data_IF_366123824338
#
_entry.id   IF_366123824338
#
_cell.length_a   1.000
_cell.length_b   1.000
_cell.length_c   1.000
_cell.angle_alpha   90.00
_cell.angle_beta   90.00
_cell.angle_gamma   90.00
#
_symmetry.space_group_name_H-M   'P 1'
#
loop_
_entity.id
_entity.type
_entity.pdbx_description
1 polymer ?
#
# COMPACT_ATOMS: atom_id res chain seq x y z
N UNK A 1 12.73 18.85 -1.08
CA UNK A 1 13.07 17.37 -0.60
C UNK A 1 11.64 16.76 -0.34
N UNK A 2 11.41 16.71 0.74
CA UNK A 2 10.25 16.07 1.15
C UNK A 2 9.19 15.62 0.54
N UNK A 3 8.68 16.80 -0.58
CA UNK A 3 7.31 16.90 -1.16
C UNK A 3 7.67 15.27 -2.34
N UNK A 4 9.12 14.95 -2.76
CA UNK A 4 8.89 13.70 -3.32
C UNK A 4 9.47 12.47 -2.62
N UNK A 5 9.48 12.62 -1.57
CA UNK A 5 9.69 11.51 -0.35
C UNK A 5 8.43 10.39 0.03
N UNK A 6 7.29 11.03 -0.51
CA UNK A 6 5.89 10.23 -0.08
C UNK A 6 5.54 9.63 -1.60
N UNK A 7 6.00 10.03 -2.11
CA UNK A 7 5.34 9.65 -3.51
C UNK A 7 6.27 8.15 -4.24
N UNK A 8 7.53 8.32 -3.64
CA UNK A 8 8.61 7.49 -3.95
C UNK A 8 8.44 6.31 -3.00
N UNK A 9 8.30 6.72 -1.70
CA UNK A 9 8.12 5.27 -0.73
C UNK A 9 6.88 4.93 -0.99
N UNK A 10 5.62 5.49 -1.38
CA UNK A 10 4.30 5.10 -1.64
C UNK A 10 4.62 4.13 -2.99
N UNK A 11 4.67 4.76 -3.93
CA UNK A 11 5.18 3.65 -5.32
C UNK A 11 5.88 2.38 -5.15
N UNK A 12 6.93 2.24 -4.25
CA UNK A 12 7.81 1.51 -3.67
C UNK A 12 6.86 0.35 -2.67
N UNK A 13 6.03 0.74 -1.75
CA UNK A 13 4.93 0.26 -0.83
C UNK A 13 4.09 -0.84 -1.61
N UNK A 14 3.68 -0.17 -2.98
CA UNK A 14 2.53 -0.84 -3.82
C UNK A 14 3.07 -1.80 -4.78
N UNK A 15 4.46 -1.32 -5.52
CA UNK A 15 5.26 -2.47 -5.55
C UNK A 15 5.50 -3.82 -5.04
N UNK A 16 5.95 -3.48 -3.80
CA UNK A 16 6.36 -4.54 -2.44
C UNK A 16 4.97 -5.28 -2.29
N UNK A 17 4.01 -4.15 -2.41
CA UNK A 17 2.86 -5.60 -1.93
C UNK A 17 2.18 -6.42 -2.92
N UNK A 18 2.04 -6.15 -4.66
CA UNK A 18 1.69 -6.22 -5.21
C UNK A 18 3.20 -7.60 -5.89
N UNK A 19 4.06 -7.60 -5.39
CA UNK A 19 5.14 -8.44 -5.11
C UNK A 19 4.90 -9.57 -4.08
N UNK A 20 4.19 -9.15 -2.82
CA UNK A 20 4.21 -10.15 -2.04
C UNK A 20 2.77 -11.13 -2.08
N UNK A 21 1.95 -10.19 -3.07
CA UNK A 21 0.29 -10.90 -3.82
C UNK A 21 1.02 -12.11 -4.45
N UNK A 22 1.45 -11.74 -5.81
CA UNK A 22 2.11 -13.08 -6.62
C UNK A 22 2.89 -14.19 -5.35
N UNK A 23 3.82 -13.14 -4.69
CA UNK A 23 4.57 -14.55 -4.28
C UNK A 23 3.95 -15.39 -3.09
N UNK A 24 2.73 -15.34 -2.76
CA UNK A 24 1.85 -15.88 -1.58
C UNK A 24 0.30 -15.95 -2.11
N UNK A 25 -0.14 -16.18 -3.40
CA UNK A 25 -1.54 -16.12 -3.22
C UNK A 25 -0.90 -17.70 -4.33
N UNK A 26 -1.86 -18.09 -3.93
CA UNK A 26 -1.78 -20.30 -4.49
C UNK A 26 -3.28 -20.67 -4.34
N UNK A 27 -3.32 -21.88 -5.21
CA UNK A 27 -4.34 -22.46 -5.64
C UNK A 27 -4.82 -23.10 -3.99
N UNK A 28 -3.57 -23.47 -3.11
CA UNK A 28 -4.01 -24.10 -2.16
C UNK A 28 -3.23 -22.58 -0.62
N UNK A 29 -4.02 -21.07 -0.94
CA UNK A 29 -3.83 -20.56 -0.16
C UNK A 29 -4.58 -20.57 0.87
N UNK A 30 -3.19 -20.96 2.36
CA UNK A 30 -3.60 -20.72 3.58
C UNK A 30 -3.55 -19.87 4.36
N UNK A 31 -4.12 -20.40 5.51
CA UNK A 31 -4.51 -18.83 6.74
C UNK A 31 -3.27 -17.93 7.50
N UNK A 32 -2.11 -18.90 7.03
CA UNK A 32 -0.37 -18.10 7.59
C UNK A 32 -0.17 -17.13 6.00
N UNK A 33 -0.80 -17.63 4.80
CA UNK A 33 -0.18 -17.28 3.72
C UNK A 33 -0.95 -15.80 3.24
N UNK A 34 -2.48 -16.36 3.84
CA UNK A 34 -2.79 -15.19 3.65
C UNK A 34 -3.14 -13.55 4.91
N UNK A 35 -2.68 -14.27 5.94
CA UNK A 35 -2.61 -13.05 7.12
C UNK A 35 -1.05 -12.82 7.06
N UNK A 36 -0.07 -13.40 6.14
CA UNK A 36 1.74 -12.58 5.92
C UNK A 36 1.41 -11.57 4.93
N UNK A 37 0.51 -11.96 4.19
CA UNK A 37 0.29 -10.86 3.10
C UNK A 37 -1.14 -9.73 3.60
N UNK A 38 -2.02 -10.58 4.19
CA UNK A 38 -2.63 -8.96 4.93
C UNK A 38 -2.58 -7.95 5.64
N UNK A 39 -1.46 -8.55 6.83
CA UNK A 39 -1.22 -8.03 7.92
C UNK A 39 -0.49 -6.39 7.23
N UNK A 40 0.99 -6.70 6.67
CA UNK A 40 1.58 -5.59 6.34
C UNK A 40 0.67 -4.21 5.29
N UNK A 41 -0.20 -5.53 4.48
CA UNK A 41 -1.27 -4.21 3.70
C UNK A 41 -1.82 -3.01 4.29
N UNK A 42 -2.77 -3.80 5.68
CA UNK A 42 -3.62 -3.08 6.57
C UNK A 42 -2.62 -2.51 7.20
N UNK A 43 -1.49 -2.72 7.80
CA UNK A 43 -0.58 -1.55 8.40
C UNK A 43 -0.28 0.06 7.49
N UNK A 44 0.03 -0.54 6.29
CA UNK A 44 0.29 0.13 5.02
C UNK A 44 -1.14 1.15 4.78
N UNK A 45 -1.93 0.61 4.58
CA UNK A 45 -3.61 1.04 4.82
C UNK A 45 -3.76 2.31 5.59
N UNK A 46 -3.32 1.74 6.94
CA UNK A 46 -3.73 2.74 8.03
C UNK A 46 -2.93 4.01 7.74
N UNK A 47 -2.19 3.86 7.48
CA UNK A 47 -0.79 4.81 7.18
C UNK A 47 -1.54 6.16 6.12
N UNK A 48 -1.87 5.45 5.19
CA UNK A 48 -2.37 6.29 3.89
C UNK A 48 -3.82 6.92 4.14
N UNK A 49 -4.80 5.75 4.94
CA UNK A 49 -5.79 6.66 5.43
C UNK A 49 -5.68 7.79 6.87
N UNK A 50 -4.81 7.81 7.50
CA UNK A 50 -3.98 8.71 8.31
C UNK A 50 -3.73 10.46 7.38
N UNK A 51 -2.84 9.92 6.19
CA UNK A 51 -2.47 11.20 5.83
C UNK A 51 -3.82 11.69 4.70
N UNK A 52 -4.71 10.79 4.30
CA UNK A 52 -6.02 11.36 3.34
C UNK A 52 -6.97 12.27 4.02
N UNK A 53 -7.26 11.46 5.49
CA UNK A 53 -8.50 11.73 6.22
C UNK A 53 -8.03 12.75 7.36
N UNK A 54 -7.12 12.86 8.11
CA UNK A 54 -6.48 13.55 9.07
C UNK A 54 -5.55 14.11 8.81
N UNK A 55 -4.70 14.12 7.90
CA UNK A 55 -3.56 15.24 7.41
C UNK A 55 -2.42 14.89 7.76
N UNK A 56 -2.39 13.69 8.79
CA UNK A 56 -1.23 12.78 9.77
C UNK A 56 -0.69 12.24 9.06
N UNK A 57 1.17 12.74 9.36
CA UNK A 57 1.90 11.88 8.44
C UNK A 57 3.18 11.14 9.27
N UNK A 58 3.47 9.92 9.30
CA UNK A 58 4.70 9.44 9.83
C UNK A 58 5.44 10.25 10.01
N UNK A 59 5.91 10.40 10.83
CA UNK A 59 7.21 10.82 11.60
C UNK A 59 7.01 11.89 11.99
N UNK A 60 6.34 13.17 10.68
CA UNK A 60 5.99 14.51 10.90
C UNK A 60 4.91 15.05 11.39
N UNK A 61 4.13 13.96 12.29
CA UNK A 61 2.64 14.58 13.01
C UNK A 61 1.67 14.92 12.10
N UNK A 62 1.06 15.99 12.35
CA UNK A 62 -0.66 16.72 12.06
C UNK A 62 0.39 18.16 11.18
N UNK A 63 0.23 17.55 10.00
CA UNK A 63 0.63 18.67 8.28
C UNK A 63 -0.40 19.04 7.43
N UNK A 64 -1.55 20.01 7.91
CA UNK A 64 -2.00 20.19 6.68
C UNK A 64 -1.55 20.88 5.87
N UNK A 65 -0.71 21.92 5.87
CA UNK A 65 0.30 22.85 5.13
C UNK A 65 0.87 22.17 3.66
N UNK A 66 0.73 20.57 4.17
CA UNK A 66 1.58 19.77 2.86
C UNK A 66 0.51 19.78 2.20
N UNK A 67 -0.76 19.24 2.56
CA UNK A 67 -1.96 18.69 1.42
C UNK A 67 -2.14 20.11 0.90
N UNK A 68 -2.44 21.13 1.43
CA UNK A 68 -2.97 22.24 1.25
C UNK A 68 -1.91 22.83 -0.39
N UNK A 69 -0.33 22.68 0.02
CA UNK A 69 0.42 23.52 -1.09
C UNK A 69 0.52 22.01 -2.14
N UNK A 70 0.08 20.93 -1.95
CA UNK A 70 0.44 19.96 -2.78
C UNK A 70 -1.03 18.84 -2.60
N UNK A 71 -1.90 18.89 -2.92
CA UNK A 71 -3.50 18.34 -3.05
C UNK A 71 -3.50 17.08 -3.29
N UNK A 72 -2.66 16.92 -4.45
CA UNK A 72 -2.29 15.32 -5.14
C UNK A 72 -1.71 13.94 -4.48
N UNK A 73 -1.07 14.79 -3.58
CA UNK A 73 -0.54 14.14 -1.88
C UNK A 73 -1.87 13.01 -1.25
N UNK A 74 -2.57 13.89 -1.23
CA UNK A 74 -4.20 13.47 -0.64
C UNK A 74 -4.79 12.52 -1.59
N UNK A 75 -4.85 12.67 -2.86
CA UNK A 75 -5.07 11.69 -3.70
C UNK A 75 -4.57 10.47 -3.72
N UNK A 76 -3.20 10.66 -3.96
CA UNK A 76 -2.14 9.89 -4.26
C UNK A 76 -2.49 8.79 -2.95
N UNK A 77 -2.55 8.99 -1.60
CA UNK A 77 -2.92 8.65 -0.30
C UNK A 77 -3.64 7.78 -0.26
N UNK A 78 -4.93 8.26 -0.93
CA UNK A 78 -6.26 7.60 -1.38
C UNK A 78 -5.98 6.50 -2.26
N UNK A 79 -5.20 6.87 -3.30
CA UNK A 79 -5.39 5.56 -4.37
C UNK A 79 -4.16 4.49 -3.70
N UNK A 80 -3.26 5.09 -2.93
CA UNK A 80 -2.56 3.81 -2.60
C UNK A 80 -3.21 3.04 -1.70
N UNK A 81 -4.18 3.68 -0.53
CA UNK A 81 -5.11 3.12 0.55
C UNK A 81 -5.53 1.55 -0.47
N UNK A 82 -6.72 2.14 -1.99
CA UNK A 82 -7.22 1.09 -2.44
C UNK A 82 -6.28 0.21 -3.15
N UNK A 83 -5.10 0.42 -3.58
CA UNK A 83 -4.39 -0.86 -3.88
C UNK A 83 -3.77 -1.26 -3.19
N UNK A 84 -3.56 -0.96 -2.17
CA UNK A 84 -3.26 -2.11 -0.80
C UNK A 84 -4.14 -3.12 -0.32
N UNK A 85 -5.43 -2.57 -0.96
CA UNK A 85 -6.49 -3.36 -0.26
C UNK A 85 -6.71 -4.19 -1.21
N UNK A 86 -6.73 -3.98 -2.59
CA UNK A 86 -6.24 -5.02 -3.82
C UNK A 86 -5.12 -5.90 -4.08
N UNK A 87 -4.30 -5.66 -3.14
CA UNK A 87 -3.12 -6.35 -2.97
C UNK A 87 -3.35 -7.91 -2.27
N UNK A 88 -3.95 -7.83 -1.22
CA UNK A 88 -4.04 -9.30 -0.59
C UNK A 88 -4.20 -10.45 -1.11
N UNK A 89 -3.60 -11.20 -0.72
CA UNK A 89 -3.57 -12.39 -1.70
C UNK A 89 -5.07 -13.34 -1.81
N UNK A 90 -4.72 -13.89 -2.89
CA UNK A 90 -5.90 -14.99 -3.41
C UNK A 90 -5.46 -16.20 -3.58
N UNK A 91 -7.10 -16.73 -3.41
CA UNK A 91 -7.09 -18.50 -4.12
C UNK A 91 -6.83 -18.48 -5.66
N UNK A 92 -5.53 -18.07 -6.41
CA UNK A 92 -5.39 -18.01 -7.53
C UNK A 92 -3.88 -18.42 -7.51
N UNK A 93 -3.35 -19.08 -8.78
CA UNK A 93 -2.01 -19.54 -8.83
C UNK A 93 -1.17 -18.04 -9.61
N UNK A 94 -0.67 -16.74 -9.18
CA UNK A 94 -0.47 -15.61 -9.81
C UNK A 94 0.85 -16.08 -10.44
N UNK A 95 2.06 -16.72 -10.14
CA UNK A 95 3.36 -17.13 -10.60
C UNK A 95 3.23 -17.55 -11.85
N UNK A 96 2.02 -17.54 -12.54
CA UNK A 96 2.17 -17.84 -13.93
C UNK A 96 3.14 -17.34 -14.80
N UNK A 97 2.65 -15.78 -14.38
CA UNK A 97 3.23 -14.51 -15.47
C UNK A 97 4.90 -14.57 -15.65
N UNK A 98 5.47 -15.44 -14.29
CA UNK A 98 6.87 -15.43 -14.10
C UNK A 98 7.48 -16.60 -14.69
N UNK A 99 6.64 -17.76 -14.55
CA UNK A 99 6.74 -19.32 -15.48
C UNK A 99 7.03 -18.78 -16.72
N UNK A 100 7.47 -17.84 -17.78
CA UNK A 100 7.58 -17.95 -18.81
C UNK A 100 8.83 -17.19 -18.99
#
# INVERSE_FOLDING_TARGET
MTAWLFPVLSALGVFLAFSLRILLSSKKLGYTKFFLGMIPNMLVMRTHYKIAALNIFPFLGYRPDIIDEHIFIGWLALACFFLHASAFPVKKDLKWWWKR
#
